data_IF_063703599176
#
_entry.id   IF_063703599176
#
_cell.length_a   1.000
_cell.length_b   1.000
_cell.length_c   1.000
_cell.angle_alpha   90.00
_cell.angle_beta   90.00
_cell.angle_gamma   90.00
#
_symmetry.space_group_name_H-M   'P 1'
#
loop_
_entity.id
_entity.type
_entity.pdbx_description
1 polymer ?
#
# COMPACT_ATOMS: atom_id res chain seq x y z
N UNK A 1 -67.59 -22.97 -8.22
CA UNK A 1 -66.69 -22.23 -7.35
C UNK A 1 -65.52 -22.31 -7.48
N UNK A 2 -65.17 -21.69 -8.57
CA UNK A 2 -63.50 -21.48 -8.82
C UNK A 2 -62.32 -20.69 -8.16
N UNK A 3 -61.54 -21.00 -6.97
CA UNK A 3 -60.54 -19.91 -7.18
C UNK A 3 -59.33 -19.72 -8.07
N UNK A 4 -59.36 -18.63 -8.56
CA UNK A 4 -57.85 -18.55 -9.43
C UNK A 4 -57.06 -18.01 -8.52
N UNK A 5 -55.60 -19.07 -8.06
CA UNK A 5 -54.61 -18.79 -7.74
C UNK A 5 -53.27 -17.73 -7.80
N UNK A 6 -53.15 -16.75 -8.15
CA UNK A 6 -52.31 -15.92 -8.45
C UNK A 6 -51.27 -16.31 -8.67
N UNK A 7 -50.38 -16.30 -8.89
CA UNK A 7 -48.81 -16.83 -9.25
C UNK A 7 -47.78 -15.02 -9.16
N UNK A 8 -47.31 -14.79 -8.01
CA UNK A 8 -46.81 -13.60 -8.37
C UNK A 8 -45.33 -13.90 -8.84
N UNK A 9 -45.31 -13.00 -10.03
CA UNK A 9 -43.85 -13.62 -10.74
C UNK A 9 -43.19 -12.48 -9.61
N UNK A 10 -41.48 -13.24 -9.24
CA UNK A 10 -40.06 -12.72 -8.48
C UNK A 10 -39.33 -11.84 -9.99
N UNK A 11 -39.19 -10.85 -9.60
CA UNK A 11 -38.22 -9.86 -10.51
C UNK A 11 -36.81 -10.73 -10.70
N UNK A 12 -36.61 -10.96 -12.03
CA UNK A 12 -35.52 -11.67 -12.60
C UNK A 12 -34.35 -10.41 -12.08
N UNK A 13 -33.10 -11.12 -11.60
CA UNK A 13 -32.25 -10.65 -11.74
C UNK A 13 -31.44 -10.08 -12.89
N UNK A 14 -31.28 -8.92 -12.49
CA UNK A 14 -30.08 -8.43 -13.98
C UNK A 14 -29.12 -9.26 -14.15
N UNK A 15 -28.90 -9.51 -15.52
CA UNK A 15 -28.06 -10.27 -16.42
C UNK A 15 -26.60 -9.45 -16.26
N UNK A 16 -25.31 -10.31 -15.36
CA UNK A 16 -24.46 -9.72 -15.72
C UNK A 16 -23.33 -9.55 -16.70
N UNK A 17 -23.29 -8.63 -17.21
CA UNK A 17 -22.39 -7.97 -18.47
C UNK A 17 -22.53 -7.13 -19.06
N UNK A 18 -23.45 -6.13 -19.48
CA UNK A 18 -23.98 -5.14 -20.26
C UNK A 18 -23.16 -4.15 -19.59
N UNK A 19 -22.20 -3.51 -20.04
CA UNK A 19 -21.11 -2.25 -20.48
C UNK A 19 -21.90 -1.07 -20.10
N UNK A 20 -22.95 -0.63 -19.71
CA UNK A 20 -23.90 0.77 -19.60
C UNK A 20 -23.10 1.87 -20.34
N UNK A 21 -23.63 2.16 -21.63
CA UNK A 21 -22.98 3.43 -21.96
C UNK A 21 -23.31 4.69 -21.33
N UNK A 22 -22.41 5.44 -20.81
CA UNK A 22 -22.49 7.26 -20.14
C UNK A 22 -23.51 7.58 -21.15
N UNK A 23 -24.14 8.45 -20.88
CA UNK A 23 -25.36 9.19 -20.87
C UNK A 23 -24.37 10.55 -21.20
N UNK A 24 -24.90 11.95 -22.67
CA UNK A 24 -24.48 12.45 -22.37
C UNK A 24 -24.27 13.55 -21.06
N UNK A 25 -25.13 13.81 -20.23
CA UNK A 25 -25.27 14.38 -19.16
C UNK A 25 -24.26 13.79 -18.20
N UNK A 26 -24.10 12.56 -18.06
CA UNK A 26 -22.88 12.12 -17.19
C UNK A 26 -21.72 12.44 -17.56
N UNK A 27 -21.86 12.36 -19.08
CA UNK A 27 -20.51 12.62 -19.31
C UNK A 27 -19.84 13.92 -19.42
N UNK A 28 -21.10 14.93 -19.28
CA UNK A 28 -20.66 16.17 -19.35
C UNK A 28 -20.07 16.65 -17.36
N UNK A 29 -20.86 16.25 -16.81
CA UNK A 29 -20.89 16.61 -15.39
C UNK A 29 -19.44 15.75 -14.93
N UNK A 30 -18.68 14.48 -15.54
CA UNK A 30 -17.34 13.99 -15.27
C UNK A 30 -16.88 14.90 -15.77
N UNK A 31 -16.95 15.30 -17.24
CA UNK A 31 -16.07 16.24 -17.62
C UNK A 31 -15.69 17.90 -16.74
N UNK A 32 -16.97 18.34 -16.44
CA UNK A 32 -16.90 19.49 -15.45
C UNK A 32 -16.34 19.16 -13.77
N UNK A 33 -16.67 17.95 -13.04
CA UNK A 33 -15.29 17.31 -12.08
C UNK A 33 -14.03 17.56 -12.30
N UNK A 34 -14.13 16.81 -13.32
CA UNK A 34 -12.38 16.69 -13.87
C UNK A 34 -11.76 18.38 -14.03
N UNK A 35 -12.45 19.41 -14.57
CA UNK A 35 -12.12 20.50 -15.06
C UNK A 35 -12.13 21.20 -13.94
N UNK A 36 -13.09 21.19 -12.27
CA UNK A 36 -13.01 21.84 -11.31
C UNK A 36 -11.49 20.77 -10.35
N UNK A 37 -11.41 19.74 -10.55
CA UNK A 37 -10.27 19.23 -9.75
C UNK A 37 -8.76 19.83 -10.81
N UNK A 38 -9.27 20.45 -11.30
CA UNK A 38 -7.49 21.25 -12.56
C UNK A 38 -7.43 22.53 -11.69
N UNK A 39 -8.56 23.55 -11.00
CA UNK A 39 -7.88 24.12 -10.28
C UNK A 39 -6.59 25.52 -10.88
N UNK A 40 -6.58 26.35 -10.22
CA UNK A 40 -5.58 27.40 -10.19
C UNK A 40 -4.26 26.26 -9.42
N UNK A 41 -4.04 25.32 -9.52
CA UNK A 41 -2.72 24.72 -9.14
C UNK A 41 -2.76 24.44 -7.77
N UNK A 42 -3.55 25.01 -6.93
CA UNK A 42 -3.55 25.28 -5.48
C UNK A 42 -4.49 24.18 -4.81
N UNK A 43 -3.82 23.58 -3.76
CA UNK A 43 -4.92 22.62 -3.32
C UNK A 43 -6.01 23.36 -2.14
N UNK A 44 -7.03 23.69 -2.48
CA UNK A 44 -8.29 24.48 -1.50
C UNK A 44 -8.98 23.43 -0.67
N UNK A 45 -8.57 22.09 -1.18
CA UNK A 45 -9.33 21.19 -0.44
C UNK A 45 -8.97 20.08 0.38
N UNK A 46 -9.34 19.32 0.97
CA UNK A 46 -8.25 17.86 1.73
C UNK A 46 -8.08 17.11 0.38
N UNK A 47 -9.11 16.45 0.02
CA UNK A 47 -9.24 15.47 -1.30
C UNK A 47 -8.19 16.17 -2.63
N UNK A 48 -8.01 17.61 -2.77
CA UNK A 48 -7.03 18.14 -3.79
C UNK A 48 -5.81 17.99 -3.45
N UNK A 49 -5.59 17.98 -1.85
CA UNK A 49 -3.79 17.44 -1.34
C UNK A 49 -3.79 15.93 -1.84
N UNK A 50 -4.42 15.42 -2.19
CA UNK A 50 -4.35 13.74 -2.54
C UNK A 50 -3.81 13.59 -3.99
N UNK A 51 -2.42 13.15 -3.85
CA UNK A 51 -1.76 13.29 -4.94
C UNK A 51 -1.51 12.11 -5.93
N UNK A 52 -2.98 12.09 -6.24
CA UNK A 52 -3.25 10.63 -7.21
C UNK A 52 -4.48 11.27 -8.47
N UNK A 53 -4.75 11.05 -9.77
CA UNK A 53 -5.73 11.70 -10.70
C UNK A 53 -6.78 10.80 -10.23
N UNK A 54 -6.88 9.34 -10.59
CA UNK A 54 -7.53 8.26 -10.26
C UNK A 54 -7.30 7.26 -10.07
N UNK A 55 -8.37 6.59 -8.97
CA UNK A 55 -8.08 4.76 -8.83
C UNK A 55 -9.57 4.20 -9.61
N UNK A 56 -8.97 3.14 -9.93
CA UNK A 56 -9.66 1.96 -10.57
C UNK A 56 -10.41 0.67 -9.80
N UNK A 57 -10.86 0.12 -10.33
CA UNK A 57 -11.70 -1.01 -9.76
C UNK A 57 -10.69 -2.29 -9.83
N UNK A 58 -9.89 -2.26 -10.85
CA UNK A 58 -8.88 -3.43 -11.23
C UNK A 58 -7.79 -3.44 -10.09
N UNK A 59 -7.69 -2.02 -9.24
CA UNK A 59 -6.60 -1.39 -8.18
C UNK A 59 -5.36 -1.07 -9.07
N UNK A 60 -5.42 -0.37 -10.25
CA UNK A 60 -4.67 0.17 -11.27
C UNK A 60 -5.27 1.72 -10.86
N UNK A 61 -4.24 2.40 -10.33
CA UNK A 61 -4.19 4.15 -10.15
C UNK A 61 -3.25 4.83 -10.97
N UNK A 62 -3.95 5.86 -11.65
CA UNK A 62 -3.14 6.77 -12.74
C UNK A 62 -3.11 8.14 -11.68
N UNK A 63 -1.63 7.80 -11.30
CA UNK A 63 -1.21 8.50 -10.16
C UNK A 63 -0.99 10.56 -10.80
N UNK A 64 0.14 10.49 -11.61
CA UNK A 64 0.27 11.81 -12.27
C UNK A 64 0.59 11.64 -13.77
N UNK A 65 0.16 13.09 -14.72
CA UNK A 65 0.87 12.63 -15.71
C UNK A 65 0.28 10.90 -16.66
N UNK A 66 1.91 10.59 -17.14
CA UNK A 66 1.05 9.07 -17.49
C UNK A 66 2.28 8.10 -17.17
N UNK A 67 1.91 8.41 -15.70
CA UNK A 67 2.32 7.11 -14.69
C UNK A 67 1.20 6.63 -13.82
N UNK A 68 1.53 5.25 -13.75
CA UNK A 68 -0.11 4.50 -13.48
C UNK A 68 1.03 3.15 -12.72
N UNK A 69 0.24 3.08 -11.55
CA UNK A 69 0.69 1.96 -9.99
C UNK A 69 -0.22 0.80 -10.02
N UNK A 70 -0.04 -0.18 -10.03
CA UNK A 70 -0.69 -1.50 -8.97
C UNK A 70 0.27 -1.17 -7.46
N UNK A 71 -0.83 -2.37 -6.39
CA UNK A 71 -0.33 -2.77 -5.27
C UNK A 71 -0.14 -3.94 -4.89
N UNK A 72 0.62 -4.69 -4.25
CA UNK A 72 0.74 -5.99 -3.73
C UNK A 72 0.59 -6.02 -2.48
N UNK A 73 -0.30 -6.66 -1.33
CA UNK A 73 -0.01 -6.75 -0.45
C UNK A 73 0.87 -8.53 -0.05
N UNK A 74 1.40 -8.12 0.54
CA UNK A 74 2.25 -9.33 1.24
C UNK A 74 2.49 -9.97 2.55
N UNK A 75 2.85 -10.93 3.45
CA UNK A 75 2.85 -11.31 4.72
C UNK A 75 4.19 -11.29 4.76
N UNK A 76 4.55 -11.84 5.92
CA UNK A 76 6.04 -12.27 6.80
C UNK A 76 6.23 -13.66 5.83
N UNK A 77 7.74 -13.83 5.99
CA UNK A 77 8.69 -14.56 6.14
C UNK A 77 8.88 -15.03 7.71
N UNK A 78 9.15 -16.58 7.68
CA UNK A 78 9.54 -17.16 9.24
C UNK A 78 11.24 -17.16 8.81
N UNK A 79 11.77 -15.98 9.44
CA UNK A 79 13.42 -15.78 8.46
C UNK A 79 13.96 -16.00 10.08
N UNK A 80 13.17 -15.69 11.20
CA UNK A 80 14.02 -15.59 12.35
C UNK A 80 14.41 -17.16 13.07
N UNK A 81 13.38 -17.81 12.58
CA UNK A 81 13.03 -19.54 12.55
C UNK A 81 13.96 -20.28 11.54
N UNK A 82 14.00 -19.99 10.60
CA UNK A 82 15.22 -20.40 9.45
C UNK A 82 16.45 -20.85 9.81
N UNK A 83 17.08 -21.80 9.10
CA UNK A 83 18.31 -22.56 9.32
C UNK A 83 19.24 -21.32 8.84
N UNK A 84 20.45 -21.76 9.09
CA UNK A 84 21.59 -20.67 8.05
C UNK A 84 21.63 -20.75 6.91
N UNK A 85 21.58 -21.93 6.29
CA UNK A 85 21.31 -22.49 4.69
C UNK A 85 20.42 -21.52 4.34
N UNK A 86 18.85 -21.96 4.63
CA UNK A 86 17.81 -21.44 4.18
C UNK A 86 17.83 -19.22 4.40
N UNK A 87 18.54 -18.85 5.55
CA UNK A 87 18.41 -17.62 5.34
C UNK A 87 18.98 -17.08 4.53
N UNK A 88 20.46 -17.86 4.02
CA UNK A 88 21.25 -17.84 2.91
C UNK A 88 20.12 -17.42 1.53
N UNK A 89 19.27 -18.45 1.47
CA UNK A 89 18.95 -18.88 0.19
C UNK A 89 17.81 -17.71 0.13
N UNK A 90 17.22 -17.80 1.10
CA UNK A 90 16.26 -16.42 1.33
C UNK A 90 16.53 -14.80 0.93
N UNK A 91 17.79 -14.61 1.45
CA UNK A 91 18.39 -13.35 1.36
C UNK A 91 18.55 -13.24 -0.20
N UNK A 92 19.63 -14.36 -1.00
CA UNK A 92 19.85 -14.66 -2.38
C UNK A 92 18.18 -14.19 -3.19
N UNK A 93 17.55 -15.26 -2.83
CA UNK A 93 16.22 -14.99 -3.80
C UNK A 93 15.44 -13.43 -3.45
N UNK A 94 15.64 -12.75 -2.43
CA UNK A 94 15.21 -11.47 -2.05
C UNK A 94 16.40 -10.10 -2.70
N UNK A 95 17.66 -10.48 -2.97
CA UNK A 95 18.17 -10.31 -3.86
C UNK A 95 18.17 -10.25 -5.64
N UNK A 96 17.58 -11.24 -5.64
CA UNK A 96 17.30 -11.51 -7.13
C UNK A 96 15.96 -10.98 -7.87
N UNK A 97 14.69 -10.83 -6.39
CA UNK A 97 13.50 -10.11 -6.66
C UNK A 97 13.75 -8.93 -6.95
N UNK A 98 15.01 -7.94 -6.29
CA UNK A 98 14.84 -6.80 -6.20
C UNK A 98 15.85 -6.47 -7.69
N UNK A 99 16.38 -7.07 -8.32
CA UNK A 99 17.44 -7.00 -9.01
C UNK A 99 16.00 -7.44 -10.50
N UNK A 100 14.72 -7.54 -10.42
CA UNK A 100 14.16 -8.25 -11.51
C UNK A 100 13.87 -6.91 -12.31
N UNK A 101 13.46 -6.00 -11.30
CA UNK A 101 13.11 -4.59 -11.72
C UNK A 101 14.31 -3.43 -12.80
N UNK A 102 14.05 -3.17 -13.70
CA UNK A 102 14.07 -2.38 -14.49
C UNK A 102 14.29 -0.86 -13.84
N UNK A 103 15.19 -0.29 -14.90
CA UNK A 103 15.29 1.27 -14.63
C UNK A 103 13.55 1.93 -14.51
N UNK A 104 13.25 1.39 -15.95
CA UNK A 104 11.37 1.80 -16.16
C UNK A 104 10.49 1.50 -15.13
N UNK A 105 10.41 0.60 -13.76
CA UNK A 105 9.75 0.72 -13.01
C UNK A 105 10.53 1.02 -11.51
N UNK A 106 9.44 1.42 -11.11
CA UNK A 106 9.59 2.46 -9.61
C UNK A 106 8.92 1.18 -8.72
N UNK A 107 9.57 1.40 -7.73
CA UNK A 107 9.42 0.47 -6.39
C UNK A 107 9.51 0.82 -5.22
N UNK A 108 7.83 1.13 -4.05
CA UNK A 108 7.56 1.11 -3.24
C UNK A 108 7.47 0.24 -2.29
N UNK A 109 8.10 -0.01 -1.51
CA UNK A 109 7.85 -1.43 -0.05
C UNK A 109 6.94 -0.31 0.97
N UNK A 110 6.08 -0.62 1.47
CA UNK A 110 5.39 0.40 2.30
C UNK A 110 4.67 -0.64 3.50
N UNK A 111 5.78 -0.49 5.04
CA UNK A 111 5.37 -1.01 6.07
C UNK A 111 4.44 -0.20 7.03
N UNK A 112 2.57 -0.49 7.55
CA UNK A 112 2.36 0.69 8.14
C UNK A 112 1.66 -0.51 9.28
N UNK A 113 2.31 0.01 10.60
CA UNK A 113 1.81 -0.23 11.96
C UNK A 113 0.76 0.82 12.02
N UNK A 114 -0.63 0.43 12.09
CA UNK A 114 -1.42 0.92 12.89
C UNK A 114 -2.62 0.20 13.59
N UNK A 115 -3.59 0.18 14.31
CA UNK A 115 -4.58 0.21 15.37
C UNK A 115 -4.85 -0.62 14.58
N UNK A 116 -5.07 -2.31 15.20
CA UNK A 116 -5.71 -3.09 14.42
C UNK A 116 -7.60 -2.91 14.74
N UNK A 117 -8.24 -2.23 13.40
CA UNK A 117 -10.00 -2.35 13.72
C UNK A 117 -10.51 -3.86 14.51
N UNK A 118 -11.44 -3.46 15.86
CA UNK A 118 -12.08 -4.54 16.37
C UNK A 118 -12.17 -5.91 15.49
N UNK A 119 -12.57 -5.96 14.45
CA UNK A 119 -12.43 -7.25 13.59
C UNK A 119 -11.86 -7.97 12.73
N UNK A 120 -10.30 -7.18 12.81
CA UNK A 120 -9.60 -7.85 11.93
C UNK A 120 -8.61 -8.50 13.01
N UNK A 121 -8.36 -7.84 14.10
CA UNK A 121 -8.03 -8.43 15.83
C UNK A 121 -8.67 -10.00 15.43
N UNK A 122 -9.80 -9.51 16.27
CA UNK A 122 -10.99 -10.55 16.24
C UNK A 122 -11.17 -11.73 15.23
N UNK A 123 -10.66 -11.40 13.77
CA UNK A 123 -11.03 -12.49 12.69
C UNK A 123 -9.28 -13.23 12.32
N UNK A 124 -8.18 -12.11 12.78
CA UNK A 124 -7.30 -12.67 12.85
C UNK A 124 -6.92 -14.15 13.51
N UNK A 125 -7.63 -14.86 14.32
CA UNK A 125 -7.86 -15.88 15.21
C UNK A 125 -9.08 -16.23 15.79
N UNK A 126 -9.04 -17.08 14.87
CA UNK A 126 -10.12 -18.24 14.46
C UNK A 126 -9.96 -19.70 14.58
N UNK A 127 -10.23 -19.77 15.73
CA UNK A 127 -10.42 -21.40 15.85
C UNK A 127 -11.64 -22.28 15.35
N UNK A 128 -11.26 -22.82 14.37
CA UNK A 128 -13.06 -23.25 14.05
C UNK A 128 -13.64 -24.03 15.32
N UNK A 129 -15.07 -24.63 15.52
CA UNK A 129 -15.37 -25.33 16.36
C UNK A 129 -15.12 -26.80 15.93
N UNK A 130 -15.40 -27.92 16.32
CA UNK A 130 -15.65 -29.20 15.84
C UNK A 130 -16.57 -29.84 16.64
N UNK A 131 -16.91 -31.21 16.18
CA UNK A 131 -17.96 -31.85 16.90
C UNK A 131 -17.84 -32.65 17.98
N UNK A 132 -16.77 -31.97 18.99
CA UNK A 132 -16.26 -33.01 20.35
C UNK A 132 -16.60 -32.27 21.31
N UNK A 133 -15.85 -32.52 22.64
CA UNK A 133 -16.29 -31.71 24.00
C UNK A 133 -15.08 -30.77 24.23
N UNK A 134 -14.37 -30.16 23.53
CA UNK A 134 -13.33 -29.57 23.39
C UNK A 134 -13.55 -28.44 22.69
N UNK A 135 -14.64 -27.15 22.74
CA UNK A 135 -14.82 -26.23 22.15
C UNK A 135 -14.88 -25.16 22.72
N UNK A 136 -15.13 -25.63 24.70
CA UNK A 136 -14.94 -24.57 25.73
C UNK A 136 -13.59 -24.28 25.59
N UNK A 137 -12.75 -25.13 25.56
CA UNK A 137 -11.09 -25.02 25.89
C UNK A 137 -10.86 -24.09 24.23
N UNK A 138 -11.14 -24.31 23.07
CA UNK A 138 -10.80 -23.60 21.64
C UNK A 138 -10.83 -22.47 22.06
N UNK A 139 -11.84 -22.21 22.59
CA UNK A 139 -12.38 -20.35 22.86
C UNK A 139 -11.70 -19.85 23.68
N UNK A 140 -11.33 -20.75 24.67
CA UNK A 140 -10.97 -19.96 25.79
C UNK A 140 -8.84 -20.02 25.44
N UNK A 141 -8.99 -20.95 24.68
CA UNK A 141 -7.32 -20.00 24.05
C UNK A 141 -7.27 -19.46 22.90
N UNK A 142 -8.49 -19.58 21.94
CA UNK A 142 -8.85 -18.45 21.31
C UNK A 142 -8.42 -17.03 21.70
N UNK A 143 -9.15 -16.56 22.93
CA UNK A 143 -9.19 -15.41 23.96
C UNK A 143 -8.23 -14.95 24.26
N UNK A 144 -7.39 -16.60 24.98
CA UNK A 144 -5.72 -16.36 25.41
C UNK A 144 -4.98 -15.83 24.73
N UNK A 145 -4.76 -15.94 22.99
CA UNK A 145 -4.14 -15.76 21.80
C UNK A 145 -4.42 -14.43 21.72
N UNK A 146 -5.64 -13.52 21.78
CA UNK A 146 -6.34 -12.60 21.21
C UNK A 146 -5.42 -11.82 22.57
N UNK A 147 -5.74 -12.30 23.61
CA UNK A 147 -5.61 -10.99 24.64
C UNK A 147 -3.83 -10.82 24.55
N UNK A 148 -3.01 -11.77 24.05
CA UNK A 148 -1.83 -12.06 23.98
C UNK A 148 -1.05 -11.14 22.92
N UNK A 149 -2.00 -11.23 22.00
CA UNK A 149 -1.75 -10.24 20.16
C UNK A 149 -2.08 -8.71 20.98
N UNK A 150 -3.21 -8.88 21.70
CA UNK A 150 -3.27 -7.33 22.28
C UNK A 150 -2.44 -6.36 23.47
N UNK A 151 -2.24 -7.47 23.90
CA UNK A 151 -0.88 -6.87 24.97
C UNK A 151 0.65 -6.68 24.14
N UNK A 152 1.29 -7.70 23.45
CA UNK A 152 2.39 -7.65 22.58
C UNK A 152 2.61 -6.73 21.87
N UNK A 153 1.57 -5.99 21.11
CA UNK A 153 1.70 -4.95 19.85
C UNK A 153 0.33 -4.00 19.80
N UNK A 154 0.73 -3.37 21.30
CA UNK A 154 -0.35 -2.25 21.74
C UNK A 154 -1.77 -2.43 20.58
N UNK A 155 -2.04 -3.49 20.23
CA UNK A 155 -3.33 -3.58 19.17
C UNK A 155 -2.93 -3.39 17.74
N UNK A 156 -1.23 -3.41 17.61
CA UNK A 156 -1.19 -2.48 16.14
C UNK A 156 -1.19 -3.81 15.41
N UNK A 157 -1.42 -3.64 14.08
CA UNK A 157 -1.25 -4.75 12.84
C UNK A 157 -0.38 -4.24 12.18
N UNK A 158 0.56 -5.19 11.64
CA UNK A 158 1.72 -4.66 10.50
C UNK A 158 0.93 -5.21 9.36
N UNK A 159 0.86 -4.61 8.26
CA UNK A 159 1.03 -3.89 6.84
C UNK A 159 1.81 -4.22 6.21
N UNK A 160 2.20 -4.98 5.36
CA UNK A 160 3.38 -4.85 4.09
C UNK A 160 2.47 -4.67 2.72
N UNK A 161 3.13 -3.59 1.96
CA UNK A 161 2.86 -3.86 0.56
C UNK A 161 3.75 -2.68 -0.48
N UNK A 162 4.07 -4.38 -1.32
CA UNK A 162 4.60 -3.33 -2.25
C UNK A 162 3.77 -2.69 -3.75
N UNK A 163 3.94 -1.51 -3.95
CA UNK A 163 3.85 -0.49 -5.01
C UNK A 163 4.53 -0.35 -5.89
N UNK A 164 3.70 -0.85 -6.98
CA UNK A 164 5.23 -0.36 -8.48
C UNK A 164 4.20 0.59 -9.21
N UNK A 165 5.46 1.06 -10.18
CA UNK A 165 4.92 1.90 -11.07
C UNK A 165 5.36 2.05 -12.39
N UNK A 166 4.93 2.58 -13.46
CA UNK A 166 5.36 3.01 -14.94
C UNK A 166 4.87 3.70 -15.27
N UNK A 167 5.92 4.36 -16.23
CA UNK A 167 5.22 5.47 -17.27
C UNK A 167 4.59 4.58 -18.64
N UNK A 168 2.97 5.07 -19.27
CA UNK A 168 2.53 4.67 -20.37
C UNK A 168 1.54 5.70 -20.85
N UNK A 169 1.76 5.97 -22.00
CA UNK A 169 1.05 7.03 -23.15
C UNK A 169 -0.82 6.41 -23.19
N UNK A 170 -1.07 5.39 -22.14
CA UNK A 170 -2.29 5.17 -22.10
C UNK A 170 -3.01 4.06 -21.53
N UNK A 171 -3.59 4.61 -20.43
CA UNK A 171 -4.78 3.39 -19.63
C UNK A 171 -4.51 1.62 -20.09
N UNK A 172 -4.71 1.82 -21.33
CA UNK A 172 -4.69 0.54 -21.67
C UNK A 172 -3.41 -0.13 -22.01
N UNK A 173 -2.34 0.38 -22.29
CA UNK A 173 -1.05 -0.16 -22.43
C UNK A 173 -0.19 0.11 -20.88
N UNK A 174 -0.77 0.90 -20.27
CA UNK A 174 -0.35 0.56 -18.24
C UNK A 174 -0.99 -0.73 -17.69
N UNK A 175 -2.46 -0.82 -18.35
CA UNK A 175 -2.75 -2.28 -17.94
C UNK A 175 -2.39 -3.44 -17.95
N UNK A 176 -1.78 -3.74 -19.48
CA UNK A 176 -0.70 -4.94 -19.76
C UNK A 176 0.44 -4.79 -19.37
N UNK A 177 0.79 -3.95 -19.07
CA UNK A 177 2.18 -3.82 -18.30
C UNK A 177 2.38 -4.22 -16.98
N UNK A 178 1.35 -3.52 -16.60
CA UNK A 178 1.21 -3.72 -14.64
C UNK A 178 0.79 -4.77 -14.64
N UNK A 179 0.00 -5.69 -15.50
CA UNK A 179 -0.85 -6.95 -14.98
C UNK A 179 0.71 -7.90 -15.08
N UNK A 180 1.19 -8.01 -16.24
CA UNK A 180 2.34 -9.02 -15.97
C UNK A 180 3.45 -8.40 -15.43
N UNK A 181 3.64 -7.50 -15.12
CA UNK A 181 4.60 -6.69 -14.03
C UNK A 181 4.42 -7.83 -12.13
N UNK A 182 2.80 -7.39 -12.39
CA UNK A 182 2.07 -7.87 -10.54
C UNK A 182 2.29 -9.50 -11.09
N UNK A 183 2.25 -10.12 -11.62
CA UNK A 183 2.16 -11.79 -12.33
C UNK A 183 3.70 -12.20 -11.99
N UNK A 184 4.38 -11.77 -12.15
CA UNK A 184 5.57 -11.58 -12.18
C UNK A 184 6.21 -11.54 -10.59
N UNK A 185 5.76 -10.50 -10.05
CA UNK A 185 5.90 -10.26 -8.22
C UNK A 185 5.40 -11.32 -7.86
N UNK A 186 4.26 -11.52 -7.73
CA UNK A 186 3.57 -12.93 -7.30
C UNK A 186 4.22 -14.35 -7.54
N UNK A 187 5.03 -14.80 -8.15
CA UNK A 187 5.14 -15.64 -8.69
C UNK A 187 6.88 -15.79 -7.43
N UNK A 188 7.60 -14.09 -8.09
CA UNK A 188 8.77 -14.50 -6.89
C UNK A 188 7.99 -14.13 -5.54
N UNK A 189 7.29 -13.83 -4.53
CA UNK A 189 7.28 -14.41 -3.68
C UNK A 189 6.66 -15.38 -3.43
N UNK A 190 6.25 -16.09 -4.18
CA UNK A 190 6.05 -18.09 -4.27
C UNK A 190 7.48 -18.22 -4.15
N UNK A 191 8.45 -17.80 -4.81
CA UNK A 191 9.72 -18.65 -4.60
C UNK A 191 10.10 -18.46 -3.26
N UNK A 192 10.08 -17.26 -2.83
CA UNK A 192 10.31 -17.13 -1.46
C UNK A 192 9.16 -17.66 -0.33
N UNK A 193 8.56 -18.44 -0.67
CA UNK A 193 7.42 -18.83 -0.09
C UNK A 193 6.67 -17.53 1.09
N UNK A 194 6.43 -16.98 0.55
CA UNK A 194 5.39 -15.53 1.20
C UNK A 194 4.36 -15.04 0.28
N UNK A 195 3.24 -15.35 1.53
CA UNK A 195 1.88 -15.83 0.67
C UNK A 195 1.49 -13.90 0.35
N UNK A 196 1.46 -13.72 -0.55
CA UNK A 196 0.95 -12.34 -0.93
C UNK A 196 0.06 -12.48 -2.35
N UNK A 197 -0.73 -11.17 -1.93
CA UNK A 197 -2.51 -10.93 -3.11
C UNK A 197 -2.44 -9.71 -3.91
N UNK A 198 -2.65 -9.55 -5.13
CA UNK A 198 -2.97 -8.38 -5.70
C UNK A 198 -4.38 -7.51 -5.23
N UNK A 199 -3.91 -6.00 -4.70
CA UNK A 199 -4.94 -5.59 -3.91
C UNK A 199 -6.01 -4.84 -5.15
N UNK A 200 -7.37 -4.88 -4.98
CA UNK A 200 -8.46 -4.15 -5.93
C UNK A 200 -8.31 -2.68 -5.71
N UNK A 201 -9.16 -2.11 -6.18
CA UNK A 201 -9.30 -0.59 -6.12
C UNK A 201 -9.92 -0.26 -4.90
N UNK A 202 -10.76 -1.08 -4.28
CA UNK A 202 -11.42 -0.94 -2.97
C UNK A 202 -10.51 -1.11 -2.03
N UNK A 203 -9.16 -2.54 -1.73
CA UNK A 203 -8.72 -2.50 -0.84
C UNK A 203 -7.63 -1.26 -1.12
N UNK A 204 -6.95 -0.74 -1.44
CA UNK A 204 -6.86 0.46 -1.68
C UNK A 204 -6.89 1.41 -1.80
N UNK A 205 -7.79 1.89 -1.60
CA UNK A 205 -9.12 2.96 -1.16
C UNK A 205 -9.04 2.80 0.48
N UNK A 206 -9.62 1.75 0.88
CA UNK A 206 -9.29 0.98 2.26
C UNK A 206 -8.30 1.24 3.41
N UNK A 207 -7.01 0.82 2.27
CA UNK A 207 -5.74 0.97 3.12
C UNK A 207 -5.60 2.98 3.05
N UNK A 208 -5.73 3.79 2.39
CA UNK A 208 -5.76 4.77 2.49
C UNK A 208 -6.20 5.78 3.27
N UNK A 209 -7.31 5.03 3.44
CA UNK A 209 -8.29 5.76 4.28
C UNK A 209 -8.13 5.17 5.49
N UNK A 210 -7.71 4.02 6.16
CA UNK A 210 -7.00 3.89 7.34
C UNK A 210 -5.98 5.00 7.96
N UNK A 211 -4.78 5.28 6.87
CA UNK A 211 -3.79 6.38 7.02
C UNK A 211 -4.38 7.85 7.27
N UNK A 212 -5.84 8.04 6.58
CA UNK A 212 -6.36 9.49 6.97
C UNK A 212 -6.87 9.52 7.84
N UNK A 213 -7.15 8.31 8.40
CA UNK A 213 -8.49 8.36 9.59
C UNK A 213 -8.22 7.39 10.85
N UNK A 214 -6.88 7.66 11.65
CA UNK A 214 -6.36 7.08 12.25
C UNK A 214 -6.70 6.96 13.90
N UNK A 215 -8.03 7.29 13.74
CA UNK A 215 -9.17 7.13 14.84
C UNK A 215 -9.73 5.48 14.67
N UNK A 216 -9.57 5.05 13.54
CA UNK A 216 -10.67 3.73 13.03
C UNK A 216 -11.59 3.68 12.64
N UNK A 217 -12.21 5.38 12.04
CA UNK A 217 -13.40 4.98 11.70
C UNK A 217 -13.76 4.14 10.25
N UNK A 218 -14.73 3.65 10.27
CA UNK A 218 -14.82 2.29 8.93
C UNK A 218 -15.04 3.44 7.74
N UNK A 219 -14.36 2.43 6.85
CA UNK A 219 -14.38 2.75 5.65
C UNK A 219 -15.66 2.34 4.99
N UNK A 220 -16.80 3.07 4.07
CA UNK A 220 -18.08 3.02 3.67
C UNK A 220 -17.51 3.35 2.17
N UNK A 221 -17.65 2.71 1.35
CA UNK A 221 -17.36 2.57 -0.11
C UNK A 221 -18.34 2.04 -1.01
N UNK A 222 -18.48 2.31 -2.19
CA UNK A 222 -19.21 1.33 -3.57
C UNK A 222 -18.66 2.32 -4.60
N UNK A 223 -18.23 1.45 -5.58
CA UNK A 223 -18.09 2.17 -6.82
C UNK A 223 -19.17 2.97 -7.78
N UNK A 224 -21.13 2.02 -7.18
CA UNK A 224 -21.98 2.51 -7.58
C UNK A 224 -22.13 3.96 -7.47
N UNK A 225 -21.80 4.45 -5.95
CA UNK A 225 -21.68 6.08 -6.16
C UNK A 225 -21.37 6.89 -6.57
N UNK A 226 -20.20 6.51 -6.61
CA UNK A 226 -19.47 7.79 -7.72
C UNK A 226 -20.13 8.10 -8.50
N UNK A 227 -20.74 7.67 -9.62
CA UNK A 227 -21.44 8.59 -10.59
C UNK A 227 -22.87 9.22 -10.07
N UNK A 228 -24.31 8.66 -9.36
CA UNK A 228 -24.86 9.53 -8.95
C UNK A 228 -24.71 10.62 -7.85
N UNK A 229 -23.79 10.42 -7.17
CA UNK A 229 -22.79 11.53 -6.75
C UNK A 229 -22.40 12.70 -6.79
N UNK A 230 -21.68 12.45 -7.82
CA UNK A 230 -20.63 13.17 -8.67
C UNK A 230 -19.36 13.16 -7.83
N UNK A 231 -19.12 12.53 -7.08
CA UNK A 231 -18.73 12.32 -6.18
C UNK A 231 -17.18 11.61 -6.14
N UNK A 232 -15.18 12.00 -6.40
CA UNK A 232 -14.81 10.88 -6.58
C UNK A 232 -14.07 10.18 -5.42
N UNK A 233 -13.43 9.14 -5.74
CA UNK A 233 -12.71 8.34 -5.09
C UNK A 233 -11.99 8.67 -3.63
N UNK A 234 -11.22 10.17 -3.80
CA UNK A 234 -10.79 10.79 -2.71
C UNK A 234 -11.71 11.30 -1.53
N UNK A 235 -12.96 11.73 -2.23
CA UNK A 235 -13.94 12.04 -1.09
C UNK A 235 -14.32 11.64 -0.02
N UNK A 236 -14.06 9.82 -0.66
CA UNK A 236 -14.09 9.12 0.45
C UNK A 236 -13.07 8.76 1.82
N UNK A 237 -12.03 9.08 1.13
CA UNK A 237 -10.78 9.06 1.83
C UNK A 237 -10.13 10.08 2.18
N UNK A 238 -11.10 10.90 1.97
CA UNK A 238 -9.62 12.25 2.68
C UNK A 238 -10.38 12.61 4.12
N UNK A 239 -9.58 13.08 4.87
CA UNK A 239 -9.49 13.62 6.53
C UNK A 239 -10.44 14.62 6.35
N UNK A 240 -11.21 14.27 7.41
CA UNK A 240 -12.39 15.93 7.56
C UNK A 240 -11.38 17.31 7.32
N UNK A 241 -9.93 17.64 7.81
CA UNK A 241 -9.38 18.35 7.79
C UNK A 241 -7.62 18.25 7.78
N UNK A 242 -6.91 18.89 7.29
CA UNK A 242 -5.49 19.13 7.46
C UNK A 242 -4.85 20.56 7.89
N UNK A 243 -4.17 19.78 8.70
CA UNK A 243 -3.64 21.40 9.60
C UNK A 243 -2.10 21.51 9.53
N UNK A 244 -1.76 22.30 8.46
CA UNK A 244 -0.19 22.37 8.88
C UNK A 244 0.22 23.64 9.35
N UNK A 245 0.82 23.73 10.87
CA UNK A 245 0.99 24.81 11.22
C UNK A 245 2.28 25.16 11.03
N UNK A 246 3.17 26.24 11.72
CA UNK A 246 4.55 26.27 12.20
C UNK A 246 5.02 24.96 13.00
N UNK A 247 6.44 24.38 11.86
CA UNK A 247 6.92 23.29 12.59
C UNK A 247 6.97 22.18 11.83
N UNK A 248 7.10 21.52 12.34
CA UNK A 248 7.85 19.61 11.76
C UNK A 248 6.56 18.84 12.10
N UNK A 249 5.12 19.31 12.40
CA UNK A 249 4.14 18.36 12.63
C UNK A 249 3.04 19.23 11.79
N UNK A 250 2.32 18.16 11.25
CA UNK A 250 0.57 18.46 11.39
C UNK A 250 -0.97 17.97 11.99
N UNK A 251 -2.00 18.18 11.65
CA UNK A 251 -2.85 17.74 12.11
C UNK A 251 -3.68 17.37 11.54
N UNK A 252 -4.12 15.99 11.43
CA UNK A 252 -5.34 15.01 10.87
C UNK A 252 -6.23 15.04 12.06
N UNK A 253 -7.83 15.30 11.66
CA UNK A 253 -8.26 15.19 12.85
C UNK A 253 -7.82 15.62 14.25
N UNK A 254 -7.99 14.37 14.81
CA UNK A 254 -7.41 14.85 16.65
C UNK A 254 -5.79 14.37 16.69
N UNK A 255 -5.64 13.74 16.17
CA UNK A 255 -3.98 13.15 15.49
C UNK A 255 -2.95 14.19 15.38
N UNK A 256 -1.81 14.32 15.70
CA UNK A 256 -0.59 15.01 15.27
C UNK A 256 0.61 13.79 14.61
N UNK A 257 0.78 14.41 13.69
CA UNK A 257 1.41 13.48 12.37
C UNK A 257 2.95 14.09 12.59
N UNK A 258 4.02 13.59 11.80
CA UNK A 258 5.32 14.24 11.59
C UNK A 258 5.36 13.43 10.83
N UNK A 259 6.72 13.61 9.68
CA UNK A 259 6.94 12.96 8.40
C UNK A 259 8.80 13.71 8.74
N UNK A 260 9.51 12.60 8.59
CA UNK A 260 10.90 12.28 8.70
C UNK A 260 11.14 11.73 7.30
N UNK A 261 12.50 11.89 7.15
CA UNK A 261 13.62 11.04 5.88
C UNK A 261 14.95 10.88 6.44
N UNK A 262 15.20 9.93 5.90
CA UNK A 262 16.78 9.23 5.87
C UNK A 262 17.59 9.93 5.21
N UNK A 263 18.16 11.32 5.60
CA UNK A 263 18.97 12.17 4.11
C UNK A 263 20.11 11.10 4.32
N UNK A 264 20.74 10.89 5.05
CA UNK A 264 22.19 10.18 5.52
C UNK A 264 21.95 8.92 5.98
N UNK A 265 22.67 8.15 5.59
CA UNK A 265 22.80 6.57 6.14
C UNK A 265 24.25 6.44 6.48
N UNK A 266 24.35 5.94 7.84
CA UNK A 266 25.60 5.45 8.63
C UNK A 266 26.10 4.66 7.79
N UNK A 267 27.54 4.39 7.64
CA UNK A 267 28.63 3.65 7.20
C UNK A 267 27.64 2.02 7.53
N UNK A 268 27.56 1.72 8.43
CA UNK A 268 26.91 0.88 8.90
C UNK A 268 25.85 0.63 9.37
N UNK A 269 24.90 -0.06 9.08
CA UNK A 269 23.15 -0.32 9.27
C UNK A 269 23.11 -1.58 9.79
N UNK A 270 22.71 -1.44 11.37
CA UNK A 270 22.05 -2.95 11.84
C UNK A 270 20.90 -3.88 11.64
N UNK A 271 20.76 -4.74 10.81
CA UNK A 271 19.65 -5.78 10.62
C UNK A 271 18.62 -5.48 11.59
N UNK A 272 18.61 -4.65 12.61
CA UNK A 272 17.52 -4.31 13.68
C UNK A 272 16.47 -2.84 13.28
N UNK A 273 17.13 -1.95 12.39
CA UNK A 273 16.82 -0.75 12.36
C UNK A 273 15.52 -0.78 11.61
N UNK A 274 14.86 -1.21 10.88
CA UNK A 274 13.64 -1.35 10.59
C UNK A 274 12.54 -2.05 11.29
N UNK A 275 13.18 -3.15 12.04
CA UNK A 275 11.99 -3.77 13.31
C UNK A 275 12.14 -3.07 14.59
N UNK A 276 13.28 -2.47 14.95
CA UNK A 276 12.56 -1.41 16.06
C UNK A 276 12.15 -0.23 15.69
N UNK A 277 11.93 0.86 14.50
CA UNK A 277 10.91 1.73 14.09
C UNK A 277 9.37 1.07 13.89
N UNK A 278 9.12 0.09 13.33
CA UNK A 278 8.14 -0.49 13.19
C UNK A 278 7.19 -1.18 14.73
N UNK A 279 8.32 -1.55 15.71
CA UNK A 279 7.97 -1.83 17.18
C UNK A 279 7.68 -0.71 18.06
N UNK A 280 7.84 0.61 17.50
CA UNK A 280 6.94 1.44 18.27
C UNK A 280 5.85 1.63 18.56
N UNK A 281 5.66 1.94 19.64
CA UNK A 281 4.08 1.82 20.38
C UNK A 281 3.12 3.04 19.43
N UNK A 282 3.49 3.56 18.39
CA UNK A 282 2.95 4.39 18.10
C UNK A 282 2.29 4.01 16.06
N UNK A 283 1.17 4.56 15.83
CA UNK A 283 1.08 4.44 14.80
C UNK A 283 1.68 5.15 13.69
N UNK A 284 3.16 4.18 12.77
CA UNK A 284 3.77 4.15 12.13
C UNK A 284 3.96 4.14 10.36
N UNK A 285 4.76 4.65 9.72
CA UNK A 285 4.38 4.26 8.26
C UNK A 285 5.93 4.73 7.87
N UNK A 286 6.33 3.22 7.63
CA UNK A 286 7.65 3.42 6.87
C UNK A 286 7.94 3.02 5.37
N UNK A 287 8.41 3.83 4.32
CA UNK A 287 8.69 3.77 3.11
C UNK A 287 9.54 3.89 2.90
N UNK A 288 9.89 2.57 1.67
CA UNK A 288 11.36 2.30 1.18
C UNK A 288 11.03 2.34 -0.45
N UNK A 289 11.66 3.90 -0.92
CA UNK A 289 11.42 3.60 -2.37
C UNK A 289 13.29 3.70 -3.21
N UNK A 290 12.56 2.23 -4.23
CA UNK A 290 13.49 1.35 -4.57
C UNK A 290 13.52 2.09 -5.92
N UNK A 291 14.36 2.37 -6.86
CA UNK A 291 14.58 2.91 -8.08
C UNK A 291 16.06 2.00 -8.68
N UNK A 292 15.82 1.23 -9.61
CA UNK A 292 17.25 0.44 -10.07
C UNK A 292 17.40 1.30 -11.01
N UNK A 293 18.99 1.51 -11.30
CA UNK A 293 19.75 2.20 -12.57
C UNK A 293 20.18 1.57 -13.31
N UNK A 294 20.42 1.80 -14.19
CA UNK A 294 21.29 0.99 -15.23
C UNK A 294 22.13 1.01 -14.76
N UNK A 295 23.02 -0.32 -15.62
CA UNK A 295 24.01 -0.74 -15.55
C UNK A 295 25.14 0.05 -15.87
N UNK A 296 25.38 0.99 -17.19
CA UNK A 296 26.16 1.99 -17.25
C UNK A 296 26.39 3.47 -16.56
N UNK A 297 25.08 3.70 -16.14
CA UNK A 297 24.90 4.53 -15.28
C UNK A 297 25.76 4.45 -13.75
N UNK A 298 25.24 2.78 -13.46
CA UNK A 298 25.77 2.74 -12.16
C UNK A 298 27.58 2.62 -11.93
N UNK A 299 27.93 1.70 -12.81
CA UNK A 299 29.19 1.80 -13.42
C UNK A 299 29.93 3.15 -13.69
N UNK A 300 29.02 3.78 -14.30
CA UNK A 300 29.70 5.50 -14.28
C UNK A 300 29.83 5.86 -12.61
N UNK A 301 28.67 5.71 -11.98
CA UNK A 301 28.77 6.61 -10.51
C UNK A 301 29.68 5.88 -9.30
N UNK A 302 29.99 4.68 -9.60
CA UNK A 302 31.15 3.37 -8.89
C UNK A 302 32.20 4.50 -9.17
N UNK A 303 32.28 4.50 -10.39
CA UNK A 303 34.13 4.92 -10.92
C UNK A 303 34.17 6.45 -10.45
N UNK A 304 33.10 7.28 -10.11
CA UNK A 304 33.25 8.43 -9.77
C UNK A 304 33.39 8.46 -8.46
N UNK A 305 33.12 8.09 -7.44
CA UNK A 305 33.05 7.52 -6.21
C UNK A 305 33.97 7.22 -5.31
N UNK A 306 35.02 6.20 -6.46
CA UNK A 306 36.37 5.39 -6.42
C UNK A 306 37.21 6.74 -6.37
N UNK A 307 37.44 7.22 -7.64
CA UNK A 307 37.99 8.42 -8.09
C UNK A 307 38.00 9.58 -6.86
N UNK A 308 37.11 9.70 -6.13
CA UNK A 308 36.43 10.63 -5.55
C UNK A 308 37.40 10.70 -3.99
N UNK A 309 36.70 9.07 -3.58
CA UNK A 309 37.39 8.61 -2.23
C UNK A 309 39.25 8.74 -2.38
N UNK A 310 40.02 7.90 -3.97
CA UNK A 310 40.91 8.16 -3.66
C UNK A 310 41.49 9.43 -3.53
N UNK A 311 40.88 11.06 -4.22
CA UNK A 311 41.60 12.19 -3.79
C UNK A 311 41.45 12.14 -2.47
N UNK A 312 40.55 12.22 -1.72
CA UNK A 312 40.26 12.46 -0.19
C UNK A 312 41.49 11.96 0.23
N UNK A 313 41.47 10.49 -0.12
CA UNK A 313 42.92 9.79 0.57
C UNK A 313 44.00 9.93 0.29
N UNK A 314 44.72 11.10 -0.33
CA UNK A 314 45.72 11.30 -1.17
C UNK A 314 45.53 13.11 0.19
N UNK A 315 44.48 13.70 0.06
CA UNK A 315 44.43 14.83 0.95
C UNK A 315 44.86 14.90 2.57
N UNK A 316 44.47 13.92 2.52
CA UNK A 316 44.26 13.18 4.35
C UNK A 316 45.60 12.50 4.42
N UNK A 317 46.48 11.92 3.62
CA UNK A 317 47.83 12.03 3.27
C UNK A 317 48.58 13.38 3.67
N UNK A 318 48.27 14.59 3.02
CA UNK A 318 48.71 14.88 2.97
C UNK A 318 48.68 16.24 3.91
N UNK A 319 47.69 15.78 4.57
CA UNK A 319 47.11 16.76 5.75
C UNK A 319 48.05 15.81 6.70
N UNK A 320 48.08 15.03 6.77
CA UNK A 320 48.76 13.89 8.50
C UNK A 320 50.34 14.41 8.39
N UNK A 321 51.15 14.72 6.96
CA UNK A 321 52.48 14.85 6.85
C UNK A 321 52.60 16.32 6.88
N UNK A 322 51.96 17.63 6.96
CA UNK A 322 51.41 18.32 7.60
C UNK A 322 51.88 18.62 9.34
#
# INVERSE_FOLDING_TARGET
MQKATSKKAQPKSPAAGAKRKLTRAEKKQIAEVIQTAKGDGKPHTAQQTIPYMQMFPDGICHVSGKRYSKTVAFEDINYQLAQADDKTAIFENWCDFLNYFDASVQVQLSFINQGGRGSEAESAIHIPTQDDAFNSIRNEYADMLKNQLAKGNNGLVKHKYITFSIEADSMNAAKSRLARIETDILNNFKVLGVSAHPMTGYDRLEMLHGIFHPEGEPFRFSWDWLIPSGLTTKDFIAPSSFRFGEGRTFRMGKKIGAVSFLEILAPELNDRILPEILDLENGVIVNLHIRSIDQSEAIKTIKRKITDLDKMKIEEQKKAVR
#
